data_IF_366413092587
#
_entry.id   IF_366413092587
#
_cell.length_a   1.000
_cell.length_b   1.000
_cell.length_c   1.000
_cell.angle_alpha   90.00
_cell.angle_beta   90.00
_cell.angle_gamma   90.00
#
_symmetry.space_group_name_H-M   'P 1'
#
loop_
_entity.id
_entity.type
_entity.pdbx_description
1 polymer ?
#
# COMPACT_ATOMS: atom_id res chain seq x y z
N UNK A 1 -14.59 -15.82 13.72
CA UNK A 1 -14.42 -15.44 11.85
C UNK A 1 -13.13 -15.35 11.73
N UNK A 2 -13.05 -16.03 10.64
CA UNK A 2 -10.66 -16.00 10.85
C UNK A 2 -10.62 -14.53 10.39
N UNK A 3 -9.45 -14.29 10.48
CA UNK A 3 -8.35 -12.94 9.95
C UNK A 3 -8.94 -12.34 9.03
N UNK A 4 -8.71 -13.07 8.03
CA UNK A 4 -9.11 -13.08 6.33
C UNK A 4 -10.34 -12.55 6.07
N UNK A 5 -11.37 -13.23 6.91
CA UNK A 5 -13.10 -13.02 6.93
C UNK A 5 -13.10 -11.36 6.87
N UNK A 6 -12.81 -11.18 8.16
CA UNK A 6 -12.23 -10.00 9.16
C UNK A 6 -12.19 -8.68 8.48
N UNK A 7 -10.93 -9.11 7.63
CA UNK A 7 -10.52 -8.08 6.17
C UNK A 7 -11.39 -8.10 4.99
N UNK A 8 -11.69 -8.98 4.89
CA UNK A 8 -12.51 -8.67 3.50
C UNK A 8 -14.21 -7.81 4.10
N UNK A 9 -14.41 -8.40 5.18
CA UNK A 9 -15.20 -7.54 5.63
C UNK A 9 -14.95 -6.01 5.46
N UNK A 10 -14.26 -5.71 6.58
CA UNK A 10 -13.84 -4.33 7.13
C UNK A 10 -13.42 -3.73 5.55
N UNK A 11 -12.98 -4.23 4.05
CA UNK A 11 -13.27 -3.71 2.97
C UNK A 11 -14.50 -3.57 2.58
N UNK A 12 -15.32 -3.95 2.46
CA UNK A 12 -16.55 -4.16 2.13
C UNK A 12 -17.28 -2.38 3.22
N UNK A 13 -16.89 -2.72 4.28
CA UNK A 13 -17.94 -1.67 4.93
C UNK A 13 -16.60 -0.50 4.36
N UNK A 14 -15.35 -0.38 4.26
CA UNK A 14 -14.81 1.02 3.78
C UNK A 14 -15.68 1.34 2.27
N UNK A 15 -15.68 0.34 1.17
CA UNK A 15 -16.26 0.74 -0.04
C UNK A 15 -17.97 1.30 0.22
N UNK A 16 -18.65 0.84 1.17
CA UNK A 16 -19.89 1.54 1.64
C UNK A 16 -20.17 2.76 2.24
N UNK A 17 -19.02 3.30 2.85
CA UNK A 17 -18.56 4.29 3.31
C UNK A 17 -18.24 5.66 3.04
N UNK A 18 -17.15 4.64 2.14
CA UNK A 18 -16.31 6.05 1.62
C UNK A 18 -16.84 6.89 0.16
N UNK A 19 -17.95 6.47 -0.23
CA UNK A 19 -18.95 7.43 -0.98
C UNK A 19 -18.33 7.77 -2.67
N UNK A 20 -18.36 8.42 -3.27
CA UNK A 20 -18.33 8.69 -4.51
C UNK A 20 -17.12 9.30 -4.62
N UNK A 21 -16.16 8.80 -5.46
CA UNK A 21 -14.62 9.36 -5.00
C UNK A 21 -13.75 8.76 -6.99
N UNK A 22 -13.01 9.69 -7.43
CA UNK A 22 -12.21 9.72 -8.80
C UNK A 22 -10.97 8.82 -8.61
N UNK A 23 -10.80 8.12 -7.57
CA UNK A 23 -9.69 7.20 -8.06
C UNK A 23 -10.20 5.74 -9.14
N UNK A 24 -9.00 5.21 -9.73
CA UNK A 24 -9.47 4.14 -10.77
C UNK A 24 -9.62 2.81 -10.02
N UNK A 25 -9.72 1.71 -10.47
CA UNK A 25 -9.58 0.73 -9.50
C UNK A 25 -8.14 0.52 -8.55
N UNK A 26 -7.37 0.58 -9.67
CA UNK A 26 -6.05 0.24 -8.77
C UNK A 26 -5.44 0.76 -7.76
N UNK A 27 -5.95 2.65 -7.85
CA UNK A 27 -5.96 3.46 -7.01
C UNK A 27 -6.89 3.11 -5.92
N UNK A 28 -7.85 3.27 -5.96
CA UNK A 28 -9.06 2.74 -4.80
C UNK A 28 -8.15 1.25 -3.96
N UNK A 29 -7.50 0.34 -4.56
CA UNK A 29 -6.96 -0.96 -3.75
C UNK A 29 -6.11 -0.20 -2.73
N UNK A 30 -5.06 0.75 -3.20
CA UNK A 30 -4.43 1.54 -2.65
C UNK A 30 -4.83 2.31 -1.09
N UNK A 31 -5.92 3.36 -1.27
CA UNK A 31 -6.59 4.26 -0.85
C UNK A 31 -7.04 3.11 -0.01
N UNK A 32 -8.15 2.86 -0.39
CA UNK A 32 -8.70 1.61 1.12
C UNK A 32 -7.83 0.86 1.63
N UNK A 33 -6.90 0.22 1.36
CA UNK A 33 -5.60 -0.26 2.24
C UNK A 33 -5.18 0.64 2.93
N UNK A 34 -4.82 2.33 3.04
CA UNK A 34 -4.75 3.43 3.58
C UNK A 34 -5.90 3.44 4.86
N UNK A 35 -7.28 3.31 4.29
CA UNK A 35 -8.23 3.71 5.33
C UNK A 35 -8.24 2.41 6.17
N UNK A 36 -8.12 1.53 5.60
CA UNK A 36 -8.22 -0.16 6.30
C UNK A 36 -7.01 0.09 7.75
N UNK A 37 -6.11 0.36 7.27
CA UNK A 37 -5.13 0.51 9.08
C UNK A 37 -4.89 1.86 9.36
N UNK A 38 -5.22 2.80 8.76
CA UNK A 38 -5.55 4.01 9.55
C UNK A 38 -6.84 4.42 10.47
N UNK A 39 -8.13 4.01 10.07
CA UNK A 39 -9.43 3.88 9.80
C UNK A 39 -9.43 5.89 9.56
N UNK A 40 -9.00 6.46 8.73
CA UNK A 40 -9.27 7.84 8.28
C UNK A 40 -9.91 8.07 7.09
N UNK A 41 -10.61 8.47 6.85
CA UNK A 41 -11.15 8.36 5.52
C UNK A 41 -10.57 9.56 5.03
N UNK A 42 -9.99 10.85 5.36
CA UNK A 42 -9.53 11.84 4.79
C UNK A 42 -8.36 11.33 3.73
N UNK A 43 -7.99 10.56 3.95
CA UNK A 43 -7.13 9.75 2.67
C UNK A 43 -7.84 9.95 1.52
N UNK A 44 -9.24 10.03 1.24
CA UNK A 44 -9.84 10.01 -0.02
C UNK A 44 -9.83 11.67 -1.23
N UNK A 45 -10.03 12.69 0.05
CA UNK A 45 -9.26 14.11 -0.25
C UNK A 45 -7.75 14.22 -0.40
N UNK A 46 -6.77 13.66 0.39
CA UNK A 46 -5.54 14.11 0.22
C UNK A 46 -4.55 13.23 -0.62
N UNK A 47 -4.84 11.90 -0.82
CA UNK A 47 -4.08 11.21 -1.96
C UNK A 47 -3.94 11.99 -3.00
N UNK A 48 -2.85 11.92 -3.83
CA UNK A 48 -2.87 12.18 -5.32
C UNK A 48 -1.24 11.38 -5.99
N UNK A 49 -2.40 10.64 -7.19
CA UNK A 49 -1.11 9.90 -7.93
C UNK A 49 -0.73 10.56 -8.93
N UNK A 50 0.60 10.32 -9.60
CA UNK A 50 0.87 10.54 -10.36
C UNK A 50 0.65 9.41 -11.76
N UNK A 51 -0.17 9.57 -12.99
CA UNK A 51 -0.45 9.06 -14.04
C UNK A 51 0.21 7.37 -14.05
N UNK A 52 1.68 7.75 -13.62
CA UNK A 52 2.60 6.52 -13.75
C UNK A 52 2.61 5.93 -12.38
N UNK A 53 2.56 6.00 -10.98
CA UNK A 53 2.90 5.94 -10.20
C UNK A 53 2.89 4.64 -9.87
N UNK A 54 1.59 3.94 -9.61
CA UNK A 54 1.49 2.49 -9.99
C UNK A 54 2.24 1.31 -11.15
N UNK A 55 1.93 1.58 -11.99
CA UNK A 55 2.80 0.82 -13.07
C UNK A 55 4.09 1.13 -12.89
N UNK A 56 4.93 2.27 -12.75
CA UNK A 56 6.20 2.03 -12.60
C UNK A 56 6.75 1.39 -11.37
N UNK A 57 5.99 1.95 -9.99
CA UNK A 57 6.18 0.62 -8.75
C UNK A 57 6.09 -0.53 -8.90
N UNK A 58 5.10 -1.06 -9.25
CA UNK A 58 4.95 -2.17 -9.78
C UNK A 58 6.08 -2.83 -10.27
N UNK A 59 6.28 -2.51 -11.76
CA UNK A 59 7.27 -2.83 -12.48
C UNK A 59 8.92 -2.78 -11.88
N UNK A 60 9.08 -2.10 -11.05
CA UNK A 60 10.79 -1.77 -10.23
C UNK A 60 10.59 -3.02 -8.99
N UNK A 61 9.70 -3.05 -8.48
CA UNK A 61 9.47 -4.52 -7.67
C UNK A 61 9.90 -5.32 -8.54
N UNK A 62 9.06 -6.19 -9.59
CA UNK A 62 9.08 -7.10 -10.41
C UNK A 62 10.45 -6.87 -11.13
N UNK A 63 11.41 -6.01 -11.08
CA UNK A 63 12.64 -5.98 -11.71
C UNK A 63 13.45 -5.93 -10.67
N UNK A 64 13.49 -6.62 -9.43
CA UNK A 64 14.09 -6.46 -8.20
C UNK A 64 15.23 -5.16 -7.57
N UNK A 65 14.38 -3.89 -7.89
CA UNK A 65 14.65 -2.94 -7.71
C UNK A 65 14.56 -3.09 -6.24
N UNK A 66 15.92 -1.99 -5.54
CA UNK A 66 15.95 -1.50 -4.38
C UNK A 66 14.77 -0.79 -3.99
N UNK A 67 14.06 -1.03 -2.22
CA UNK A 67 13.09 -0.56 -1.84
C UNK A 67 13.63 0.46 -0.42
N UNK A 68 13.89 1.55 -0.44
CA UNK A 68 14.69 2.24 0.21
C UNK A 68 13.58 2.78 1.44
N UNK A 69 13.94 3.12 2.40
CA UNK A 69 12.73 3.49 3.41
C UNK A 69 13.53 4.35 4.51
N UNK A 70 12.52 5.56 4.66
CA UNK A 70 13.35 7.01 5.53
C UNK A 70 13.76 6.37 7.19
N UNK A 71 12.80 5.48 7.32
CA UNK A 71 12.40 4.54 8.97
C UNK A 71 12.49 2.92 9.18
N UNK A 72 12.91 2.90 10.24
CA UNK A 72 13.20 1.39 10.27
C UNK A 72 12.21 0.88 10.18
N UNK A 73 10.68 1.44 11.15
CA UNK A 73 9.21 1.52 11.39
C UNK A 73 9.17 0.94 9.95
N UNK A 74 9.44 1.63 9.11
CA UNK A 74 8.61 1.16 7.45
C UNK A 74 9.00 0.05 6.68
N UNK A 75 10.45 0.10 7.32
CA UNK A 75 10.92 -1.02 6.45
C UNK A 75 10.80 -2.68 7.06
N UNK A 76 10.35 -2.47 8.48
CA UNK A 76 9.86 -3.80 9.53
C UNK A 76 8.57 -4.02 8.75
N UNK A 77 7.64 -3.01 8.56
CA UNK A 77 6.18 -3.19 8.39
C UNK A 77 6.16 -3.80 6.63
N UNK A 78 7.14 -3.80 6.13
CA UNK A 78 7.46 -4.50 4.82
C UNK A 78 7.73 -6.13 4.47
N UNK A 79 6.59 -6.84 4.35
CA UNK A 79 7.02 -8.45 4.28
C UNK A 79 8.27 -8.74 3.35
N UNK A 80 9.27 -9.22 4.21
CA UNK A 80 10.71 -9.28 3.51
C UNK A 80 11.21 -10.61 1.97
N UNK A 81 10.11 -11.59 2.77
CA UNK A 81 9.85 -12.80 1.67
C UNK A 81 9.25 -12.33 0.54
N UNK A 82 8.23 -11.22 0.31
CA UNK A 82 6.96 -11.17 -0.91
C UNK A 82 8.42 -10.29 -1.70
N UNK A 83 8.99 -9.25 -1.13
CA UNK A 83 10.01 -8.57 -1.44
C UNK A 83 11.13 -9.19 -2.06
N UNK A 84 11.53 -9.93 -1.37
CA UNK A 84 12.58 -11.27 -1.97
C UNK A 84 12.11 -12.21 -2.72
N UNK A 85 11.04 -12.39 -2.99
CA UNK A 85 10.21 -13.45 -4.14
C UNK A 85 10.57 -12.96 -5.57
N UNK A 86 10.62 -11.33 -5.89
CA UNK A 86 11.13 -10.64 -6.57
C UNK A 86 12.47 -10.37 -7.00
N UNK A 87 13.38 -10.42 -6.16
CA UNK A 87 14.88 -10.27 -6.38
C UNK A 87 14.89 -8.70 -5.35
N UNK A 88 13.76 -8.03 -4.77
CA UNK A 88 14.07 -7.23 -4.19
C UNK A 88 14.64 -7.07 -2.84
N UNK A 89 15.85 -5.80 -2.69
CA UNK A 89 16.39 -5.95 -0.82
C UNK A 89 15.57 -4.35 -0.54
N UNK A 90 15.28 -4.62 0.89
CA UNK A 90 14.72 -3.40 1.51
C UNK A 90 15.80 -2.96 2.67
N UNK A 91 15.99 -1.63 2.14
CA UNK A 91 17.54 -0.68 3.21
C UNK A 91 16.78 0.27 3.66
N UNK A 92 16.93 0.56 5.02
CA UNK A 92 17.10 1.94 5.37
C UNK A 92 18.38 2.10 5.96
N UNK A 93 18.68 3.53 5.53
CA UNK A 93 19.91 4.21 5.64
C UNK A 93 20.44 4.84 7.15
N UNK A 94 18.94 5.30 8.11
CA UNK A 94 18.88 6.24 8.71
C UNK A 94 19.83 6.55 9.89
N UNK A 95 20.35 5.16 10.42
CA UNK A 95 21.67 4.85 11.43
C UNK A 95 22.79 4.48 10.48
N UNK A 96 23.19 4.88 9.15
CA UNK A 96 24.08 4.16 8.75
C UNK A 96 25.71 5.34 8.47
#
# INVERSE_FOLDING_TARGET
MKPQEIETLSFKIIDQEAGPHNFSSDEWRIVQRMIHTSADFEYIKNIRFHPKAITAGVNAIRRGKTIVTDTNMAKAGIRKQDAQSFGSSIKCYIND
#
